data_IF_789815257431
#
_entry.id   IF_789815257431
#
_cell.length_a   1.000
_cell.length_b   1.000
_cell.length_c   1.000
_cell.angle_alpha   90.00
_cell.angle_beta   90.00
_cell.angle_gamma   90.00
#
_symmetry.space_group_name_H-M   'P 1'
#
loop_
_entity.id
_entity.type
_entity.pdbx_description
1 polymer ?
#
# COMPACT_ATOMS: atom_id res chain seq x y z
N UNK A 1 17.05 -11.98 6.28
CA UNK A 1 16.34 -11.50 5.88
C UNK A 1 15.34 -11.89 4.36
N UNK A 2 13.64 -11.37 4.67
CA UNK A 2 12.95 -12.25 3.66
C UNK A 2 12.44 -11.50 2.76
N UNK A 3 13.38 -10.28 2.47
CA UNK A 3 13.12 -9.56 1.56
C UNK A 3 14.88 -8.92 0.46
N UNK A 4 14.53 -9.19 -0.57
CA UNK A 4 16.19 -9.14 -1.54
C UNK A 4 15.87 -8.02 -2.90
N UNK A 5 16.96 -7.61 -3.04
CA UNK A 5 16.42 -6.52 -4.24
C UNK A 5 17.39 -7.03 -5.28
N UNK A 6 17.72 -6.74 -6.73
CA UNK A 6 18.62 -6.54 -7.58
C UNK A 6 18.59 -5.15 -7.94
N UNK A 7 19.34 -5.37 -8.79
CA UNK A 7 19.39 -3.65 -9.66
C UNK A 7 18.08 -3.03 -10.13
N UNK A 8 17.45 -3.96 -10.81
CA UNK A 8 15.82 -3.52 -11.01
C UNK A 8 14.97 -3.33 -10.41
N UNK A 9 15.05 -3.35 -9.14
CA UNK A 9 13.88 -3.62 -7.83
C UNK A 9 13.14 -2.37 -7.81
N UNK A 10 14.73 -1.12 -7.52
CA UNK A 10 14.37 0.32 -7.64
C UNK A 10 12.98 0.76 -9.01
N UNK A 11 13.25 0.27 -10.20
CA UNK A 11 12.53 0.91 -10.99
C UNK A 11 11.12 -0.06 -10.95
N UNK A 12 11.10 -0.87 -10.81
CA UNK A 12 10.15 -2.06 -11.01
C UNK A 12 9.21 -1.30 -9.70
N UNK A 13 9.59 -0.90 -8.33
CA UNK A 13 8.98 -0.23 -7.19
C UNK A 13 8.29 0.92 -7.74
N UNK A 14 9.22 1.73 -8.04
CA UNK A 14 9.04 3.32 -8.83
C UNK A 14 8.21 3.41 -10.39
N UNK A 15 7.85 2.36 -10.49
CA UNK A 15 7.27 2.16 -12.17
C UNK A 15 5.47 1.41 -11.45
N UNK A 16 5.47 0.59 -10.18
CA UNK A 16 4.56 0.40 -8.88
C UNK A 16 3.68 1.14 -8.70
N UNK A 17 4.40 2.34 -7.91
CA UNK A 17 3.54 3.30 -7.28
C UNK A 17 3.26 4.40 -8.31
N UNK A 18 4.38 4.97 -9.31
CA UNK A 18 3.47 5.33 -10.55
C UNK A 18 2.58 5.20 -11.07
N UNK A 19 2.01 3.84 -11.29
CA UNK A 19 0.89 2.99 -11.77
C UNK A 19 -0.72 3.49 -10.70
N UNK A 20 0.05 2.94 -9.54
CA UNK A 20 -0.85 3.83 -8.50
C UNK A 20 -1.66 4.81 -8.41
N UNK A 21 -0.56 5.67 -8.52
CA UNK A 21 -0.95 7.40 -8.38
C UNK A 21 -1.62 7.97 -9.68
N UNK A 22 -1.10 7.07 -11.14
CA UNK A 22 -1.94 7.87 -12.05
C UNK A 22 -3.59 6.86 -12.01
N UNK A 23 -3.80 5.84 -11.45
CA UNK A 23 -5.02 5.04 -11.52
C UNK A 23 -5.69 5.98 -10.43
N UNK A 24 -4.82 6.65 -9.55
CA UNK A 24 -5.94 8.19 -8.28
C UNK A 24 -6.27 8.93 -9.20
N UNK A 25 -5.30 9.27 -10.15
CA UNK A 25 -6.00 11.02 -10.70
C UNK A 25 -7.13 10.02 -12.08
N UNK A 26 -6.64 9.03 -12.55
CA UNK A 26 -8.36 8.45 -13.70
C UNK A 26 -9.54 8.29 -13.13
N UNK A 27 -9.09 7.80 -11.53
CA UNK A 27 -10.71 7.94 -11.00
C UNK A 27 -11.08 9.08 -10.42
N UNK A 28 -10.26 10.48 -9.71
CA UNK A 28 -10.35 11.36 -9.35
C UNK A 28 -10.97 12.41 -10.55
N UNK A 29 -10.60 12.41 -12.03
CA UNK A 29 -10.97 13.10 -13.10
C UNK A 29 -11.99 12.48 -13.93
N UNK A 30 -12.58 11.10 -12.89
CA UNK A 30 -14.07 10.82 -13.93
C UNK A 30 -13.70 10.25 -15.01
N UNK A 31 -12.20 9.73 -15.54
CA UNK A 31 -11.98 9.14 -16.46
C UNK A 31 -12.30 7.86 -16.92
N UNK A 32 -12.56 7.17 -15.51
CA UNK A 32 -12.71 5.47 -15.09
C UNK A 32 -13.21 5.28 -13.96
N UNK A 33 -14.41 4.38 -13.81
CA UNK A 33 -14.72 4.42 -12.43
C UNK A 33 -14.20 3.53 -11.16
N UNK A 34 -12.77 2.38 -11.50
CA UNK A 34 -12.42 1.87 -11.05
C UNK A 34 -10.60 1.64 -11.46
N UNK A 35 -10.17 1.01 -10.95
CA UNK A 35 -8.71 0.57 -11.98
C UNK A 35 -8.54 -0.63 -10.68
N UNK A 36 -7.44 -1.60 -11.77
CA UNK A 36 -6.99 -2.17 -10.64
C UNK A 36 -5.26 -2.23 -11.28
N UNK A 37 -4.13 -2.12 -10.68
CA UNK A 37 -2.83 -2.53 -11.04
C UNK A 37 -2.31 -3.36 -10.60
N UNK A 38 -1.80 -4.06 -11.56
CA UNK A 38 -0.80 -5.52 -11.74
C UNK A 38 0.05 -5.53 -11.41
N UNK A 39 0.95 -5.09 -10.22
CA UNK A 39 2.27 -4.85 -10.26
C UNK A 39 2.59 -5.32 -9.28
N UNK A 40 4.50 -5.59 -9.19
CA UNK A 40 5.07 -5.81 -8.22
C UNK A 40 6.27 -5.28 -8.67
N UNK A 41 7.13 -5.14 -7.05
CA UNK A 41 7.16 -5.41 -6.03
C UNK A 41 5.70 -5.46 -5.31
N UNK A 42 5.26 -5.93 -3.87
CA UNK A 42 3.95 -6.07 -3.54
C UNK A 42 4.42 -4.31 -2.43
N UNK A 43 3.26 -4.15 -1.76
CA UNK A 43 3.66 -3.10 -0.83
C UNK A 43 3.21 -3.25 1.13
N UNK A 44 1.91 -3.92 1.23
CA UNK A 44 1.43 -4.19 2.56
C UNK A 44 2.26 -4.09 3.78
N UNK A 45 3.48 -4.84 3.76
CA UNK A 45 3.86 -4.98 4.56
C UNK A 45 5.41 -3.90 4.89
N UNK A 46 5.57 -2.94 3.57
CA UNK A 46 6.76 -1.84 4.09
C UNK A 46 5.90 -1.10 5.32
N UNK A 47 6.72 -0.82 6.45
CA UNK A 47 6.21 0.46 7.33
C UNK A 47 7.20 1.32 7.00
N UNK A 48 6.98 2.47 7.83
CA UNK A 48 7.43 3.58 7.69
C UNK A 48 8.92 3.60 7.21
N UNK A 49 9.60 2.78 8.19
CA UNK A 49 11.40 2.81 8.14
C UNK A 49 12.06 1.50 8.05
N UNK A 50 10.93 0.09 7.60
CA UNK A 50 11.52 -1.25 7.68
C UNK A 50 10.80 -1.78 5.92
N UNK A 51 11.50 -2.62 5.22
CA UNK A 51 11.00 -2.86 3.76
C UNK A 51 11.12 -4.28 4.55
N UNK A 52 9.84 -5.42 4.35
CA UNK A 52 9.57 -6.72 4.41
C UNK A 52 9.14 -7.32 3.96
N UNK A 53 8.81 -8.89 3.96
CA UNK A 53 7.69 -9.03 3.60
C UNK A 53 7.76 -9.39 2.12
N UNK A 54 8.78 -9.09 1.49
CA UNK A 54 8.67 -8.46 -0.25
C UNK A 54 8.58 -7.39 -0.60
N UNK A 55 7.93 -6.47 0.58
CA UNK A 55 7.52 -5.57 0.08
C UNK A 55 9.07 -4.18 0.50
N UNK A 56 9.17 -3.15 -0.96
CA UNK A 56 9.73 -2.35 -0.73
C UNK A 56 9.50 -1.05 -0.30
N UNK A 57 8.64 -0.68 -0.66
CA UNK A 57 7.58 0.77 -0.27
C UNK A 57 5.69 0.04 -0.57
N UNK A 58 5.27 0.79 0.40
CA UNK A 58 3.94 0.48 0.92
C UNK A 58 3.25 1.16 -0.21
N UNK A 59 2.89 0.98 -1.34
CA UNK A 59 2.27 1.17 -2.52
C UNK A 59 0.57 1.68 -2.16
N UNK A 60 -0.01 0.89 -1.42
CA UNK A 60 -1.08 1.08 -0.48
C UNK A 60 -1.03 2.58 0.02
N UNK A 61 -0.25 2.67 0.92
CA UNK A 61 -0.18 3.70 1.55
C UNK A 61 0.11 4.58 0.82
N UNK A 62 1.24 4.82 0.16
CA UNK A 62 1.27 5.63 -0.90
C UNK A 62 0.14 6.70 -1.73
N UNK A 63 -0.56 5.63 -2.59
CA UNK A 63 -1.76 5.82 -3.16
C UNK A 63 -2.48 6.60 -2.62
N UNK A 64 -2.89 5.99 -1.30
CA UNK A 64 -3.81 7.06 -0.17
C UNK A 64 -3.22 8.73 0.30
N UNK A 65 -2.07 8.91 0.48
CA UNK A 65 -1.36 10.12 0.55
C UNK A 65 -1.37 10.70 -0.64
N UNK A 66 -1.18 10.15 -2.00
CA UNK A 66 -1.52 10.63 -2.87
C UNK A 66 -2.77 11.52 -3.39
N UNK A 67 -3.76 10.40 -3.13
CA UNK A 67 -5.47 11.10 -3.11
C UNK A 67 -5.66 12.45 -2.10
N UNK A 68 -4.67 12.50 -0.73
CA UNK A 68 -5.09 13.49 0.05
C UNK A 68 -4.51 14.73 -0.68
N UNK A 69 -3.21 14.20 -1.03
CA UNK A 69 -2.29 15.59 -1.26
C UNK A 69 -2.51 16.24 -2.63
N UNK A 70 -3.15 15.54 -3.56
CA UNK A 70 -3.18 16.03 -5.41
C UNK A 70 -4.92 16.31 -5.40
N UNK A 71 -5.29 15.52 -4.77
CA UNK A 71 -7.11 15.85 -4.88
C UNK A 71 -7.72 15.98 -3.67
N UNK A 72 -6.82 16.81 -2.67
CA UNK A 72 -7.77 16.87 -1.38
C UNK A 72 -8.96 15.92 -0.46
N UNK A 73 -8.78 14.23 -0.82
CA UNK A 73 -9.42 13.66 -0.39
C UNK A 73 -9.31 13.64 1.24
N UNK A 74 -10.90 13.98 2.01
CA UNK A 74 -10.32 13.93 3.81
C UNK A 74 -10.25 12.55 3.97
N UNK A 75 -10.69 11.67 3.51
CA UNK A 75 -10.95 10.42 4.03
C UNK A 75 -10.61 9.74 2.82
N UNK A 76 -9.82 8.67 3.34
CA UNK A 76 -9.31 6.89 2.60
C UNK A 76 -9.89 5.87 3.78
N UNK A 77 -10.05 5.36 2.90
CA UNK A 77 -10.19 3.41 3.68
C UNK A 77 -9.44 2.64 2.63
N UNK A 78 -8.40 1.52 3.11
CA UNK A 78 -7.74 1.02 2.46
C UNK A 78 -8.16 -0.32 3.51
N UNK A 79 -8.84 -1.33 2.35
CA UNK A 79 -9.39 -2.95 2.75
C UNK A 79 -8.18 -3.86 2.00
N UNK A 80 -7.88 -4.49 3.03
CA UNK A 80 -6.25 -5.16 3.29
C UNK A 80 -7.10 -6.90 2.85
N UNK A 81 -7.67 -7.58 1.85
CA UNK A 81 -8.17 -9.16 2.03
C UNK A 81 -6.51 -9.93 2.06
N UNK A 82 -5.25 -9.15 1.73
CA UNK A 82 -4.38 -10.54 1.68
C UNK A 82 -4.09 -11.32 2.92
N UNK A 83 -3.85 -12.61 2.88
CA UNK A 83 -3.86 -13.81 3.82
C UNK A 83 -2.83 -13.31 4.99
N UNK A 84 -1.75 -12.29 4.51
CA UNK A 84 -0.65 -12.06 5.88
C UNK A 84 -1.61 -10.59 6.34
N UNK A 85 -0.88 -10.02 7.59
CA UNK A 85 -1.46 -8.95 7.77
C UNK A 85 -0.63 -8.09 7.42
N UNK A 86 -1.16 -6.79 6.74
CA UNK A 86 -0.40 -5.63 6.31
C UNK A 86 0.46 -5.00 7.21
N UNK A 87 0.72 -5.66 8.20
CA UNK A 87 1.54 -4.65 9.53
C UNK A 87 2.16 -3.36 8.95
N UNK A 88 2.65 -2.97 7.32
CA UNK A 88 3.61 -1.49 6.98
C UNK A 88 1.97 -0.68 6.90
N UNK A 89 0.91 -1.18 6.26
CA UNK A 89 -0.10 0.02 6.78
C UNK A 89 -0.66 0.32 7.40
N UNK A 90 -0.78 -1.20 8.60
CA UNK A 90 -1.25 -0.63 10.14
C UNK A 90 -0.23 0.51 10.60
N UNK A 91 1.11 -0.07 10.47
CA UNK A 91 2.09 1.24 11.20
C UNK A 91 1.82 2.79 10.66
N UNK A 92 2.01 2.16 9.28
CA UNK A 92 1.90 4.17 8.48
C UNK A 92 0.87 4.65 9.18
N UNK A 93 -0.58 4.27 9.30
CA UNK A 93 -1.93 4.76 9.98
C UNK A 93 -2.04 4.68 10.91
N UNK A 94 -1.49 4.21 12.00
CA UNK A 94 -1.80 3.63 13.31
C UNK A 94 -2.64 5.12 14.17
N UNK A 95 -2.07 6.47 13.82
CA UNK A 95 -2.09 7.46 14.30
C UNK A 95 -3.32 8.35 13.79
N UNK A 96 -3.47 8.00 12.49
CA UNK A 96 -4.08 8.53 11.28
C UNK A 96 -5.76 8.42 11.47
N UNK A 97 -6.17 9.18 12.23
CA UNK A 97 -7.37 9.14 11.78
C UNK A 97 -8.73 9.46 10.02
N UNK A 98 -7.43 10.09 9.62
CA UNK A 98 -8.08 10.31 8.17
C UNK A 98 -8.22 9.11 7.13
N UNK A 99 -7.43 8.28 7.24
CA UNK A 99 -7.26 6.35 6.71
C UNK A 99 -7.57 5.81 7.87
N UNK A 100 -9.15 5.04 7.23
CA UNK A 100 -9.49 3.54 7.93
C UNK A 100 -8.49 2.46 7.45
N UNK A 101 -8.04 1.98 8.34
CA UNK A 101 -7.39 0.44 7.45
C UNK A 101 -8.22 -0.41 8.13
N UNK A 102 -8.61 -1.67 7.31
CA UNK A 102 -9.70 -2.51 7.45
C UNK A 102 -8.54 -3.65 6.59
N UNK A 103 -8.12 -4.86 7.71
CA UNK A 103 -7.50 -6.26 7.50
C UNK A 103 -8.42 -7.33 7.69
N UNK A 104 -8.86 -8.38 6.92
CA UNK A 104 -8.81 -9.62 6.87
C UNK A 104 -7.50 -10.53 6.72
N UNK A 105 -6.89 -11.38 7.72
CA UNK A 105 -5.66 -11.80 7.72
C UNK A 105 -6.05 -13.43 8.74
N UNK A 106 -4.86 -13.77 8.21
CA UNK A 106 -5.12 -15.58 8.99
C UNK A 106 -4.28 -15.11 10.19
N UNK A 107 -4.27 -15.64 11.41
CA UNK A 107 -3.84 -15.53 12.75
C UNK A 107 -4.25 -17.09 13.74
N UNK A 108 -2.82 -17.64 13.81
CA UNK A 108 -1.00 -17.32 13.52
C UNK A 108 -1.06 -17.40 12.64
N UNK A 109 -0.25 -16.32 11.80
CA UNK A 109 0.68 -16.43 10.31
C UNK A 109 1.81 -15.54 10.84
N UNK A 110 2.68 -15.66 9.83
CA UNK A 110 3.44 -14.35 9.20
C UNK A 110 2.90 -13.10 8.89
N UNK A 111 3.26 -11.87 9.97
CA UNK A 111 4.23 -11.46 10.31
C UNK A 111 4.30 -11.74 11.83
N UNK A 112 3.32 -12.11 12.55
CA UNK A 112 3.09 -12.38 14.12
C UNK A 112 2.15 -11.37 14.75
N UNK A 113 1.62 -10.27 13.92
CA UNK A 113 1.11 -9.05 14.46
C UNK A 113 -0.26 -8.87 14.09
N UNK A 114 -1.08 -8.39 14.19
CA UNK A 114 -2.33 -7.96 13.52
C UNK A 114 -4.17 -8.47 14.80
N UNK A 115 -3.77 -8.84 15.45
CA UNK A 115 -4.52 -9.04 16.67
C UNK A 115 -5.39 -8.48 17.01
#
# INVERSE_FOLDING_TARGET
ADTTASPKSWQAAVTAIGAANAAVDDVFRGDVANVFVAARPPGHHAEKTTSMGFCLFNTAAIAARYAQRQHQAERVAIVDWDVHHGNGTQDIFWDDPSVLYCSTHQMPLYPGTGR
#
